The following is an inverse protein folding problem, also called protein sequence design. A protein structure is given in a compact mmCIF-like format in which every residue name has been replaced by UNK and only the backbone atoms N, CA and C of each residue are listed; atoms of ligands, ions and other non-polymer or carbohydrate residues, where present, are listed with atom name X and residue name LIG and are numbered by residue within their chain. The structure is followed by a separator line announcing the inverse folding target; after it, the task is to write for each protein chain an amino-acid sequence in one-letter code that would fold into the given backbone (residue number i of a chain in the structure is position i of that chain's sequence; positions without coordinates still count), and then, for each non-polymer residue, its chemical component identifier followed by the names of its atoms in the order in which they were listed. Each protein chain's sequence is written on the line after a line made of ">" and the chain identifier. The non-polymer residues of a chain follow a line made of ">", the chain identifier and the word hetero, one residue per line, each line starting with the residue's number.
data_IF_966414869857
#
_entry.id   IF_966414869857
#
_cell.length_a   1.000
_cell.length_b   1.000
_cell.length_c   1.000
_cell.angle_alpha   90.00
_cell.angle_beta   90.00
_cell.angle_gamma   90.00
#
_symmetry.space_group_name_H-M   'P 1'
#
loop_
_entity.id
_entity.type
_entity.pdbx_description
1 polymer ?
#
# COMPACT_ATOMS: atom_id res chain seq x y z
N UNK A 1 -10.56 -12.56 -63.14
CA UNK A 1 -11.15 -13.89 -61.77
C UNK A 1 -10.62 -14.95 -62.24
N UNK A 2 -10.23 -15.24 -60.45
CA UNK A 2 -9.52 -16.19 -60.10
C UNK A 2 -10.06 -16.70 -58.59
N UNK A 3 -10.86 -17.97 -58.76
CA UNK A 3 -11.29 -18.34 -57.97
C UNK A 3 -10.69 -18.69 -56.36
N UNK A 4 -10.58 -18.31 -55.64
CA UNK A 4 -10.28 -18.69 -54.38
C UNK A 4 -11.36 -20.05 -53.42
N UNK A 5 -10.50 -20.75 -53.49
CA UNK A 5 -11.00 -21.87 -53.12
C UNK A 5 -10.96 -22.21 -51.54
N UNK A 6 -11.77 -21.35 -50.32
CA UNK A 6 -11.36 -21.56 -49.00
C UNK A 6 -11.31 -22.93 -48.61
N UNK A 7 -10.72 -23.17 -47.85
CA UNK A 7 -10.64 -24.88 -47.44
C UNK A 7 -11.03 -24.02 -46.05
N UNK A 8 -12.18 -24.47 -45.23
CA UNK A 8 -12.17 -24.77 -44.09
C UNK A 8 -11.74 -25.97 -43.26
N UNK A 9 -11.10 -25.32 -42.25
CA UNK A 9 -10.48 -26.27 -41.46
C UNK A 9 -11.10 -27.00 -40.06
N UNK A 10 -11.72 -27.80 -40.44
CA UNK A 10 -12.88 -28.34 -39.06
C UNK A 10 -11.84 -28.55 -37.78
N UNK A 11 -11.94 -27.83 -37.18
CA UNK A 11 -12.05 -28.25 -35.38
C UNK A 11 -12.79 -29.22 -35.11
N UNK A 12 -11.50 -30.20 -35.18
CA UNK A 12 -11.99 -31.55 -33.79
C UNK A 12 -11.58 -31.74 -32.81
N UNK A 13 -12.59 -31.72 -31.87
CA UNK A 13 -12.68 -31.82 -30.46
C UNK A 13 -11.53 -32.56 -29.77
N UNK A 14 -10.75 -31.35 -28.88
CA UNK A 14 -9.08 -32.06 -27.67
C UNK A 14 -10.34 -32.14 -26.76
N UNK A 15 -10.78 -33.58 -26.60
CA UNK A 15 -10.72 -34.10 -25.55
C UNK A 15 -9.69 -34.37 -24.54
N UNK A 16 -9.42 -33.02 -23.89
CA UNK A 16 -9.13 -33.12 -23.20
C UNK A 16 -9.42 -33.69 -21.56
N UNK A 17 -8.41 -34.55 -21.05
CA UNK A 17 -8.93 -34.77 -19.41
C UNK A 17 -8.87 -34.05 -18.83
N UNK A 18 -9.75 -33.49 -18.29
CA UNK A 18 -9.68 -31.96 -17.69
C UNK A 18 -9.40 -32.92 -16.07
N UNK A 19 -8.14 -32.11 -15.57
CA UNK A 19 -7.81 -32.09 -14.58
C UNK A 19 -8.69 -31.08 -14.23
N UNK A 20 -9.75 -30.98 -13.22
CA UNK A 20 -10.27 -29.61 -12.71
C UNK A 20 -9.83 -29.15 -12.34
N UNK A 21 -9.50 -27.89 -13.23
CA UNK A 21 -8.80 -26.45 -12.39
C UNK A 21 -10.49 -26.02 -12.91
N UNK A 22 -10.31 -25.76 -11.29
CA UNK A 22 -11.38 -24.67 -11.19
C UNK A 22 -11.19 -23.42 -11.83
N UNK A 23 -12.41 -23.26 -12.50
CA UNK A 23 -12.41 -22.48 -13.44
C UNK A 23 -13.10 -20.59 -12.22
N UNK A 24 -12.61 -20.19 -11.74
CA UNK A 24 -13.36 -19.26 -10.91
C UNK A 24 -14.28 -18.50 -11.78
N UNK A 25 -15.80 -19.24 -11.36
CA UNK A 25 -16.97 -18.56 -11.78
C UNK A 25 -16.76 -16.69 -11.87
N UNK A 26 -16.55 -17.11 -13.42
CA UNK A 26 -16.66 -15.01 -13.68
C UNK A 26 -18.28 -14.94 -13.40
N UNK A 27 -18.73 -14.34 -12.38
CA UNK A 27 -19.80 -13.94 -11.95
C UNK A 27 -19.92 -12.54 -13.27
N UNK A 28 -21.20 -13.09 -13.83
CA UNK A 28 -21.95 -12.54 -14.80
C UNK A 28 -22.28 -10.62 -14.32
N UNK A 29 -21.33 -9.78 -15.44
CA UNK A 29 -21.65 -7.89 -14.90
C UNK A 29 -23.07 -7.88 -14.22
N UNK A 30 -22.14 -7.58 -12.94
CA UNK A 30 -23.63 -6.30 -12.34
C UNK A 30 -24.31 -5.93 -13.65
N UNK A 31 -25.33 -5.64 -13.70
CA UNK A 31 -26.10 -4.93 -14.81
C UNK A 31 -26.79 -3.83 -13.87
N UNK A 32 -26.41 -2.46 -14.66
CA UNK A 32 -26.41 -1.40 -14.09
C UNK A 32 -28.14 -0.79 -13.82
N UNK A 33 -28.57 -0.30 -12.88
CA UNK A 33 -29.98 -0.02 -12.77
C UNK A 33 -29.97 1.47 -12.82
N UNK A 34 -30.87 1.96 -13.99
CA UNK A 34 -30.90 3.74 -14.22
C UNK A 34 -31.96 3.93 -13.78
N UNK A 35 -32.48 5.20 -12.53
CA UNK A 35 -33.17 5.18 -12.67
C UNK A 35 -33.54 6.88 -12.28
N UNK A 36 -34.62 7.99 -12.42
CA UNK A 36 -35.04 9.14 -12.66
C UNK A 36 -35.45 9.43 -11.62
N UNK A 37 -34.35 10.48 -10.56
CA UNK A 37 -34.92 10.97 -8.91
C UNK A 37 -36.20 11.96 -9.13
N UNK A 38 -36.66 12.06 -8.06
CA UNK A 38 -37.99 13.19 -7.57
C UNK A 38 -37.46 15.13 -8.49
N UNK A 39 -36.18 15.16 -8.68
CA UNK A 39 -35.79 16.18 -9.18
C UNK A 39 -35.41 16.28 -11.04
N UNK A 40 -35.48 15.14 -11.05
CA UNK A 40 -35.20 14.98 -12.82
C UNK A 40 -33.63 14.25 -13.24
N UNK A 41 -32.75 14.23 -11.96
CA UNK A 41 -31.56 13.91 -12.17
C UNK A 41 -31.67 12.07 -12.36
N UNK A 42 -30.36 11.98 -13.30
CA UNK A 42 -30.28 10.67 -13.89
C UNK A 42 -29.42 9.88 -12.37
N UNK A 43 -29.52 8.84 -11.94
CA UNK A 43 -29.59 7.99 -10.27
C UNK A 43 -28.58 6.20 -11.35
N UNK A 44 -27.40 5.99 -11.19
CA UNK A 44 -26.95 4.99 -11.82
C UNK A 44 -26.88 3.68 -10.25
N UNK A 45 -27.16 2.69 -10.15
CA UNK A 45 -27.26 1.77 -8.77
C UNK A 45 -26.35 1.02 -9.30
N UNK A 46 -25.42 0.35 -8.90
CA UNK A 46 -24.94 -1.18 -9.45
C UNK A 46 -25.09 -2.23 -7.83
N UNK A 47 -26.09 -3.61 -8.27
CA UNK A 47 -25.96 -4.20 -7.29
C UNK A 47 -24.62 -4.85 -7.27
N UNK A 48 -24.46 -4.58 -5.36
CA UNK A 48 -23.63 -4.78 -4.49
C UNK A 48 -23.12 -6.45 -5.20
N UNK A 49 -22.21 -6.84 -5.19
CA UNK A 49 -21.62 -8.62 -5.36
C UNK A 49 -21.51 -9.19 -3.93
N UNK A 50 -22.19 -10.35 -4.57
CA UNK A 50 -22.23 -11.25 -3.61
C UNK A 50 -20.91 -10.95 -2.31
N UNK A 51 -21.01 -11.24 -1.19
CA UNK A 51 -19.56 -11.31 -0.43
C UNK A 51 -19.44 -12.40 -0.04
N UNK A 52 -17.80 -12.36 -0.33
CA UNK A 52 -17.13 -14.06 0.10
C UNK A 52 -17.19 -13.61 1.67
N UNK A 53 -17.22 -15.36 2.06
CA UNK A 53 -16.85 -16.00 3.04
C UNK A 53 -15.25 -15.47 3.24
N UNK A 54 -15.17 -15.62 5.04
CA UNK A 54 -13.52 -15.91 5.07
C UNK A 54 -12.71 -16.89 4.82
N UNK A 55 -13.64 -17.97 4.74
CA UNK A 55 -12.68 -19.48 3.54
C UNK A 55 -12.91 -19.02 1.98
N UNK A 56 -13.06 -18.77 1.68
CA UNK A 56 -13.36 -18.76 -0.08
C UNK A 56 -11.94 -17.18 0.27
N UNK A 57 -12.10 -16.69 0.74
CA UNK A 57 -10.94 -15.73 0.69
C UNK A 57 -9.30 -16.03 0.95
N UNK A 58 -9.67 -16.99 1.63
CA UNK A 58 -8.33 -17.84 2.51
C UNK A 58 -7.81 -18.70 1.37
N UNK A 59 -8.87 -19.36 0.96
CA UNK A 59 -8.77 -20.31 -0.01
C UNK A 59 -7.87 -19.50 -1.35
N UNK A 60 -8.45 -18.37 -2.02
CA UNK A 60 -8.08 -17.83 -2.88
C UNK A 60 -6.64 -16.90 -2.46
N UNK A 61 -6.38 -16.72 -1.46
CA UNK A 61 -4.92 -16.33 -1.06
C UNK A 61 -4.21 -17.50 -1.18
N UNK A 62 -4.56 -18.81 -0.46
CA UNK A 62 -3.35 -19.80 -0.61
C UNK A 62 -3.16 -20.12 -2.49
N UNK A 63 -4.31 -20.31 -3.26
CA UNK A 63 -3.92 -20.35 -4.87
C UNK A 63 -3.03 -19.48 -5.12
N UNK A 64 -3.46 -18.00 -4.92
CA UNK A 64 -2.49 -16.62 -5.35
C UNK A 64 -0.94 -16.85 -5.38
N UNK A 65 -1.16 -17.61 -4.06
CA UNK A 65 0.08 -17.90 -3.06
C UNK A 65 0.91 -18.78 -3.91
N UNK A 66 0.36 -19.92 -4.15
CA UNK A 66 0.98 -20.84 -5.17
C UNK A 66 1.10 -21.00 -6.07
N UNK A 67 0.43 -20.25 -7.30
CA UNK A 67 0.32 -19.40 -8.60
C UNK A 67 1.69 -18.41 -8.50
N UNK A 68 2.10 -17.69 -7.49
CA UNK A 68 2.83 -16.78 -7.51
C UNK A 68 2.46 -15.36 -7.86
N UNK A 69 1.03 -15.32 -8.14
CA UNK A 69 0.56 -14.15 -8.77
C UNK A 69 0.17 -13.27 -7.03
N UNK A 70 0.64 -13.34 -6.12
CA UNK A 70 1.43 -12.09 -5.22
C UNK A 70 2.50 -13.00 -4.45
N UNK A 71 3.08 -12.06 -3.78
CA UNK A 71 4.47 -12.04 -3.26
C UNK A 71 4.24 -11.57 -2.05
N UNK A 72 4.76 -11.95 -0.52
CA UNK A 72 4.92 -10.88 0.35
C UNK A 72 6.20 -11.13 0.91
N UNK A 73 6.88 -9.52 0.84
CA UNK A 73 8.14 -9.59 1.63
C UNK A 73 9.11 -9.35 0.21
N UNK A 74 8.88 -8.81 -0.50
CA UNK A 74 10.18 -8.58 -1.57
C UNK A 74 11.13 -7.32 -1.89
N UNK A 75 10.11 -6.48 -0.66
CA UNK A 75 11.19 -4.92 -0.03
C UNK A 75 11.62 -5.30 0.66
N UNK A 76 12.80 -5.21 0.82
CA UNK A 76 13.80 -4.91 2.04
C UNK A 76 12.88 -3.35 2.42
N UNK A 77 12.13 -3.81 3.80
CA UNK A 77 12.17 -2.51 4.48
C UNK A 77 12.15 -2.45 5.53
N UNK A 78 12.96 -1.04 5.88
CA UNK A 78 12.99 0.09 5.45
C UNK A 78 14.40 -0.26 3.99
N UNK A 79 14.23 0.98 3.26
CA UNK A 79 15.08 0.25 2.38
C UNK A 79 16.41 0.61 2.56
N UNK A 80 17.50 0.19 2.19
CA UNK A 80 18.83 0.07 2.32
C UNK A 80 19.55 1.72 2.17
N UNK A 81 19.35 2.08 3.03
CA UNK A 81 19.75 3.90 3.32
C UNK A 81 21.14 3.60 3.23
N UNK A 82 21.56 4.47 1.94
CA UNK A 82 23.06 4.51 1.18
C UNK A 82 23.97 5.18 2.53
N UNK A 83 24.70 4.49 3.47
CA UNK A 83 25.48 5.34 4.43
C UNK A 83 26.27 6.14 3.64
N UNK A 84 26.05 7.78 3.49
CA UNK A 84 27.03 8.39 2.95
C UNK A 84 27.78 8.85 3.39
N UNK A 85 28.92 7.98 3.77
CA UNK A 85 30.34 7.79 4.29
C UNK A 85 30.39 7.69 5.98
N UNK A 86 31.53 7.82 6.49
CA UNK A 86 31.58 7.79 7.97
C UNK A 86 31.04 8.93 8.47
N UNK A 87 29.89 8.65 9.52
CA UNK A 87 29.42 10.23 10.69
C UNK A 87 30.46 11.00 10.90
N UNK A 88 30.26 12.07 11.01
CA UNK A 88 31.16 12.88 11.76
C UNK A 88 32.08 12.43 13.39
N UNK A 89 32.94 12.81 13.36
CA UNK A 89 33.02 12.17 14.54
C UNK A 89 33.04 13.61 15.98
N UNK A 90 32.46 12.93 16.81
CA UNK A 90 32.29 13.77 17.91
C UNK A 90 33.44 15.06 18.15
N UNK A 91 34.49 14.59 18.40
CA UNK A 91 35.53 15.74 18.45
C UNK A 91 35.64 16.59 17.06
N UNK A 92 35.17 16.43 15.79
CA UNK A 92 34.91 16.96 14.75
C UNK A 92 33.53 18.28 14.90
N UNK A 93 32.74 17.31 15.09
CA UNK A 93 31.60 18.30 16.02
C UNK A 93 31.70 18.99 17.00
N UNK A 94 32.51 19.17 17.71
CA UNK A 94 32.85 19.74 19.08
C UNK A 94 34.10 20.74 18.42
N UNK A 95 34.58 20.95 17.52
CA UNK A 95 35.46 21.98 16.88
C UNK A 95 34.73 23.06 15.75
N UNK A 96 33.58 22.16 15.47
CA UNK A 96 33.32 22.16 14.35
C UNK A 96 32.01 23.70 15.14
N UNK A 97 31.44 23.57 16.19
CA UNK A 97 30.49 24.34 17.25
C UNK A 97 31.41 25.71 18.03
N UNK A 98 32.86 25.50 17.89
CA UNK A 98 33.47 26.27 18.59
C UNK A 98 33.75 26.86 17.84
N UNK A 99 33.77 27.11 15.96
CA UNK A 99 34.41 28.10 15.30
C UNK A 99 32.76 28.39 14.78
N UNK A 100 31.53 28.26 15.11
CA UNK A 100 30.48 28.82 14.69
C UNK A 100 30.35 29.74 15.68
N UNK A 101 30.59 29.46 17.15
CA UNK A 101 30.39 30.23 18.14
C UNK A 101 31.38 31.32 17.91
N UNK A 102 32.45 31.20 17.20
CA UNK A 102 33.48 32.16 17.47
C UNK A 102 33.43 33.36 15.79
N UNK A 103 32.77 32.57 14.83
CA UNK A 103 32.42 33.04 13.82
C UNK A 103 30.53 33.80 14.38
N UNK A 104 30.23 34.01 15.23
CA UNK A 104 28.88 34.21 15.86
C UNK A 104 27.76 33.84 15.07
N UNK A 105 27.75 32.59 14.53
CA UNK A 105 27.08 32.03 13.39
C UNK A 105 25.50 31.22 14.80
N UNK A 106 25.76 31.14 16.15
CA UNK A 106 25.14 30.16 16.81
C UNK A 106 24.20 31.50 16.78
N UNK A 107 22.68 30.55 16.78
CA UNK A 107 21.42 31.04 16.96
C UNK A 107 21.13 31.62 18.15
N UNK A 108 20.96 32.45 18.57
CA UNK A 108 20.77 33.50 19.90
C UNK A 108 19.37 32.92 20.62
N UNK A 109 18.71 31.96 20.22
CA UNK A 109 16.99 31.99 20.32
C UNK A 109 17.64 30.84 21.75
N UNK A 110 18.51 30.29 23.05
CA UNK A 110 18.86 29.68 23.69
C UNK A 110 17.97 29.53 25.20
N UNK A 111 17.14 29.44 24.51
CA UNK A 111 16.29 29.41 26.09
C UNK A 111 17.14 27.44 26.82
N UNK A 112 17.26 27.39 27.38
CA UNK A 112 17.99 26.41 28.05
C UNK A 112 17.18 25.53 27.89
N UNK A 113 17.43 24.66 27.99
CA UNK A 113 16.54 22.95 27.54
C UNK A 113 17.25 22.06 28.14
N UNK A 114 16.69 20.76 29.32
CA UNK A 114 15.01 21.16 29.85
C UNK A 114 15.07 22.59 30.32
N UNK A 115 13.67 23.27 30.68
CA UNK A 115 13.76 24.81 31.14
C UNK A 115 14.03 24.02 32.44
N UNK A 116 13.86 25.06 33.21
CA UNK A 116 14.17 24.54 35.04
C UNK A 116 12.89 24.18 35.50
N UNK A 117 12.95 23.23 35.84
CA UNK A 117 11.64 22.31 36.31
C UNK A 117 10.82 23.02 37.35
N UNK A 118 9.61 23.90 36.61
CA UNK A 118 8.81 25.16 37.21
C UNK A 118 8.48 24.25 38.76
N UNK A 119 8.81 24.56 39.59
CA UNK A 119 8.32 23.68 40.84
C UNK A 119 7.01 23.42 40.92
N UNK A 120 6.29 22.67 40.93
CA UNK A 120 4.56 22.70 40.91
C UNK A 120 4.17 22.65 42.44
N UNK A 121 4.37 23.57 43.03
CA UNK A 121 3.96 24.08 44.37
C UNK A 121 3.06 23.13 44.47
N UNK A 122 2.71 21.50 44.67
CA UNK A 122 1.71 20.59 45.10
C UNK A 122 1.57 21.08 46.50
N UNK A 123 0.22 21.88 46.60
CA UNK A 123 -0.64 22.18 47.79
C UNK A 123 0.01 20.71 48.47
N UNK A 124 0.60 21.15 49.82
CA UNK A 124 1.34 19.71 50.74
C UNK A 124 0.75 21.00 52.42
N UNK A 125 -0.82 21.34 52.30
CA UNK A 125 -1.34 22.03 53.28
C UNK A 125 -2.84 21.66 53.36
N UNK A 126 -3.35 19.95 53.39
CA UNK A 126 -4.32 19.34 53.45
C UNK A 126 -4.20 18.73 54.42
N UNK A 127 -3.80 19.14 56.08
CA UNK A 127 -4.25 18.85 57.15
C UNK A 127 -5.29 19.76 58.41
#
# INVERSE_FOLDING_TARGET
>A
MKTLTVTLLLCAGLTATAAVQAQPAQAAAPTAQYKRDLYGDWRVSYPAPAAKTADQVSAELAQSKADGQYTFGQEDYPPAVASNGPGESRAQVEQELQTAETQGQMASDQESYPPAAMAHSGMSDMQ
#
